data_IF_366070086496
#
_entry.id   IF_366070086496
#
_cell.length_a   1.000
_cell.length_b   1.000
_cell.length_c   1.000
_cell.angle_alpha   90.00
_cell.angle_beta   90.00
_cell.angle_gamma   90.00
#
_symmetry.space_group_name_H-M   'P 1'
#
loop_
_entity.id
_entity.type
_entity.pdbx_description
1 polymer ?
#
# COMPACT_ATOMS: atom_id res chain seq x y z
N UNK A 1 6.56 22.90 10.59
CA UNK A 1 5.03 22.87 11.61
C UNK A 1 5.28 21.44 11.94
N UNK A 2 5.67 20.63 12.63
CA UNK A 2 4.55 19.25 13.18
C UNK A 2 3.61 18.96 12.62
N UNK A 3 3.41 17.96 11.43
CA UNK A 3 2.11 17.57 11.25
C UNK A 3 1.06 16.55 12.72
N UNK A 4 0.26 17.56 12.61
CA UNK A 4 -0.81 16.50 13.35
C UNK A 4 -0.88 14.85 13.67
N UNK A 5 -0.35 14.07 12.57
CA UNK A 5 -0.02 12.55 12.63
C UNK A 5 1.57 12.42 13.22
N UNK A 6 2.21 13.55 13.13
CA UNK A 6 3.58 13.28 13.96
C UNK A 6 3.18 13.77 15.46
N UNK A 7 2.36 14.29 15.46
CA UNK A 7 2.01 14.71 16.97
C UNK A 7 1.31 13.31 17.65
N UNK A 8 0.45 12.86 17.06
CA UNK A 8 -0.33 11.83 17.12
C UNK A 8 0.88 10.43 17.77
N UNK A 9 1.98 10.23 16.67
CA UNK A 9 2.75 9.19 16.57
C UNK A 9 3.27 9.36 17.76
N UNK A 10 3.92 10.48 18.45
CA UNK A 10 4.96 10.91 19.60
C UNK A 10 4.40 10.43 20.74
N UNK A 11 3.09 11.24 20.66
CA UNK A 11 2.01 10.78 21.67
C UNK A 11 1.78 9.59 22.54
N UNK A 12 1.89 8.45 20.97
CA UNK A 12 1.05 6.84 20.84
C UNK A 12 3.35 6.69 21.73
N UNK A 13 4.09 6.71 21.27
CA UNK A 13 5.59 6.01 21.49
C UNK A 13 5.66 6.55 22.72
N UNK A 14 5.16 8.01 23.27
CA UNK A 14 5.57 8.04 24.72
C UNK A 14 4.98 7.46 25.67
N UNK A 15 3.49 7.26 25.29
CA UNK A 15 2.65 6.58 26.53
C UNK A 15 2.55 5.49 26.67
N UNK A 16 3.15 4.47 25.56
CA UNK A 16 2.87 3.69 25.35
C UNK A 16 4.67 2.71 25.56
N UNK A 17 5.66 3.61 25.53
CA UNK A 17 6.91 3.26 25.31
C UNK A 17 7.29 2.24 24.27
N UNK A 18 6.51 2.29 22.86
CA UNK A 18 6.81 1.85 21.32
C UNK A 18 7.59 2.79 21.02
N UNK A 19 8.89 1.96 19.94
CA UNK A 19 9.24 2.99 18.86
C UNK A 19 8.37 3.44 17.93
N UNK A 20 8.53 4.25 17.15
CA UNK A 20 7.60 4.81 16.20
C UNK A 20 8.00 3.82 14.69
N UNK A 21 8.94 3.04 14.60
CA UNK A 21 8.80 1.79 14.09
C UNK A 21 8.03 0.86 14.47
N UNK A 22 7.77 0.50 15.22
CA UNK A 22 6.75 -0.67 15.52
C UNK A 22 5.06 0.08 15.93
N UNK A 23 4.46 1.26 15.95
CA UNK A 23 3.67 1.69 16.29
C UNK A 23 3.36 1.81 14.43
N UNK A 24 4.17 2.24 13.25
CA UNK A 24 3.80 2.32 11.86
C UNK A 24 3.72 0.77 11.46
N UNK A 25 4.45 -0.25 11.58
CA UNK A 25 4.65 -1.23 11.28
C UNK A 25 3.34 -1.83 11.47
N UNK A 26 2.66 -1.43 12.67
CA UNK A 26 1.04 -2.16 13.59
C UNK A 26 -0.26 -1.84 11.97
N UNK A 27 0.36 -0.08 11.86
CA UNK A 27 -0.86 0.68 11.25
C UNK A 27 -0.86 -0.34 9.93
N UNK A 28 0.37 -0.16 9.20
CA UNK A 28 0.70 -0.77 8.03
C UNK A 28 0.01 -1.86 7.83
N UNK A 29 0.11 -3.63 8.91
CA UNK A 29 -0.62 -4.30 8.92
C UNK A 29 -2.05 -4.30 8.97
N UNK A 30 -2.76 -3.18 9.62
CA UNK A 30 -3.68 -3.43 9.87
C UNK A 30 -4.85 -2.63 8.92
N UNK A 31 -4.15 -1.70 8.22
CA UNK A 31 -4.45 -1.31 6.46
C UNK A 31 -4.31 -2.26 5.56
N UNK A 32 -3.41 -2.83 5.45
CA UNK A 32 -3.47 -3.90 4.25
C UNK A 32 -4.20 -5.18 4.91
N UNK A 33 -4.72 -5.36 5.68
CA UNK A 33 -5.56 -6.16 6.48
C UNK A 33 -7.42 -5.52 5.85
N UNK A 34 -6.90 -4.29 5.99
CA UNK A 34 -8.65 -3.31 5.79
C UNK A 34 -8.68 -3.08 4.65
N UNK A 35 -7.68 -3.06 3.23
CA UNK A 35 -7.65 -3.12 2.20
C UNK A 35 -7.83 -4.30 0.99
N UNK A 36 -7.34 -5.88 1.89
CA UNK A 36 -7.55 -6.64 1.32
C UNK A 36 -9.24 -7.00 1.41
N UNK A 37 -9.47 -6.83 2.64
CA UNK A 37 -11.14 -6.92 2.84
C UNK A 37 -12.10 -5.87 1.75
N UNK A 38 -11.42 -4.92 1.52
CA UNK A 38 -12.25 -3.62 1.24
C UNK A 38 -12.43 -4.26 -0.61
N UNK A 39 -11.40 -4.98 -1.32
CA UNK A 39 -11.75 -5.14 -2.85
C UNK A 39 -11.61 -6.80 -2.85
N UNK A 40 -11.79 -7.40 -1.87
CA UNK A 40 -12.03 -8.83 -1.78
C UNK A 40 -10.08 -9.45 -2.13
N UNK A 41 -9.57 -8.87 -1.81
CA UNK A 41 -8.06 -9.85 -2.56
C UNK A 41 -8.16 -10.73 -1.55
N UNK A 42 -7.21 -11.66 -2.76
CA UNK A 42 -7.17 -13.27 -2.68
C UNK A 42 -5.57 -13.22 -1.37
N UNK A 43 -5.62 -14.06 -0.62
CA UNK A 43 -4.54 -14.18 0.48
C UNK A 43 -3.65 -14.27 -0.32
N UNK A 44 -3.35 -15.15 -1.30
CA UNK A 44 -1.95 -15.81 -2.08
C UNK A 44 -1.53 -13.71 -3.06
N UNK A 45 -2.17 -12.96 -2.98
CA UNK A 45 -1.93 -11.86 -3.94
C UNK A 45 -1.09 -11.20 -2.66
N UNK A 46 0.28 -10.26 -3.42
CA UNK A 46 1.08 -9.55 -2.72
C UNK A 46 0.50 -8.11 -2.22
N UNK A 47 0.43 -7.47 -1.43
CA UNK A 47 -0.41 -6.53 -0.98
C UNK A 47 0.43 -5.67 0.21
N UNK A 48 1.16 -4.32 0.20
CA UNK A 48 1.98 -4.00 0.91
C UNK A 48 1.33 -2.39 0.61
N UNK A 49 1.16 -1.80 1.92
CA UNK A 49 0.94 -0.78 2.76
C UNK A 49 2.30 0.43 3.19
N UNK A 50 2.67 1.50 2.81
CA UNK A 50 3.42 2.53 3.16
C UNK A 50 2.30 3.73 3.75
N UNK A 51 3.13 4.21 5.14
CA UNK A 51 2.48 5.03 5.67
C UNK A 51 3.92 6.25 5.69
N UNK A 52 3.63 7.54 5.15
CA UNK A 52 4.63 8.84 5.58
C UNK A 52 4.22 9.12 6.52
N UNK A 53 5.57 9.11 7.70
CA UNK A 53 5.03 9.09 9.47
C UNK A 53 5.26 11.08 9.53
N UNK A 54 6.09 11.24 8.30
CA UNK A 54 6.00 13.26 8.48
C UNK A 54 4.45 13.95 7.93
N UNK A 55 4.03 13.00 7.08
CA UNK A 55 2.77 13.90 6.16
C UNK A 55 1.53 13.03 6.39
N UNK A 56 1.35 11.51 6.87
CA UNK A 56 0.49 10.43 6.95
C UNK A 56 -0.17 10.09 5.20
N UNK A 57 0.31 10.37 4.62
CA UNK A 57 0.10 9.93 3.09
C UNK A 57 0.59 8.43 3.23
N UNK A 58 -0.49 8.15 3.04
CA UNK A 58 -0.80 6.26 2.47
C UNK A 58 -0.33 5.77 1.12
N UNK A 59 0.18 5.02 0.92
CA UNK A 59 0.38 4.54 -0.48
C UNK A 59 -0.03 2.63 -0.42
N UNK A 60 -0.74 2.05 -1.32
CA UNK A 60 -0.79 1.12 -1.41
C UNK A 60 -0.50 0.10 -2.72
N UNK A 61 0.77 -1.18 -2.48
CA UNK A 61 1.33 -1.26 -3.66
C UNK A 61 0.58 -2.79 -3.42
N UNK A 62 0.02 -3.40 -4.85
CA UNK A 62 -0.39 -4.45 -5.27
C UNK A 62 0.06 -5.41 -6.15
N UNK A 63 0.04 -6.23 -6.05
CA UNK A 63 0.55 -7.66 -7.31
C UNK A 63 -0.06 -7.85 -7.95
N UNK A 64 -0.01 -6.88 -9.21
CA UNK A 64 -0.78 -7.87 -10.65
C UNK A 64 -0.36 -7.93 -11.78
N UNK A 65 -0.91 -9.26 -12.33
CA UNK A 65 0.39 -9.59 -14.14
C UNK A 65 0.24 -8.49 -14.71
N UNK A 66 1.23 -8.46 -15.92
CA UNK A 66 1.05 -7.45 -16.37
C UNK A 66 0.87 -7.72 -17.88
N UNK A 67 -0.59 -7.19 -18.46
CA UNK A 67 -1.36 -8.14 -19.56
C UNK A 67 -1.50 -6.47 -20.66
N UNK A 68 -2.05 -7.34 -21.96
CA UNK A 68 -2.05 -6.41 -23.13
C UNK A 68 -3.82 -5.82 -23.22
N UNK A 69 -4.20 -6.63 -22.66
CA UNK A 69 -5.90 -6.21 -22.45
C UNK A 69 -6.11 -6.14 -21.15
N UNK A 70 -6.90 -5.41 -19.97
CA UNK A 70 -6.92 -5.99 -18.90
C UNK A 70 -8.41 -6.73 -18.84
N UNK A 71 -8.86 -7.60 -17.75
CA UNK A 71 -10.01 -8.18 -17.16
C UNK A 71 -10.48 -8.16 -16.49
N UNK A 72 -9.78 -8.14 -15.35
CA UNK A 72 -9.55 -7.79 -13.92
C UNK A 72 -8.61 -6.88 -13.63
N UNK A 73 -9.09 -5.72 -13.17
CA UNK A 73 -8.32 -4.26 -12.77
C UNK A 73 -7.92 -5.21 -10.91
N UNK A 74 -8.03 -5.90 -10.41
CA UNK A 74 -7.58 -6.33 -9.33
C UNK A 74 -6.42 -7.19 -9.18
N UNK A 75 -6.26 -8.00 -10.44
CA UNK A 75 -5.33 -9.02 -10.49
C UNK A 75 -4.39 -8.38 -12.01
N UNK A 76 -4.73 -7.57 -12.59
CA UNK A 76 -4.15 -6.87 -13.94
C UNK A 76 -3.68 -5.57 -14.01
N UNK A 77 -2.62 -5.68 -14.62
CA UNK A 77 -2.50 -4.22 -15.10
C UNK A 77 -1.65 -4.14 -16.60
N UNK A 78 -1.94 -2.85 -17.20
CA UNK A 78 -1.51 -3.00 -18.67
C UNK A 78 0.41 -3.01 -18.51
N UNK A 79 0.94 -3.66 -19.27
CA UNK A 79 1.91 -3.61 -19.33
C UNK A 79 2.86 -2.40 -19.28
N UNK A 80 2.22 -0.80 -20.08
CA UNK A 80 2.55 0.11 -20.31
C UNK A 80 2.61 0.48 -18.66
N UNK A 81 1.41 0.47 -18.03
CA UNK A 81 1.97 0.91 -16.84
C UNK A 81 2.71 -0.10 -15.38
N UNK A 82 2.66 -1.12 -15.82
CA UNK A 82 3.48 -2.59 -15.27
C UNK A 82 5.40 -1.87 -15.31
N UNK A 83 5.33 -0.84 -16.54
CA UNK A 83 6.96 -0.27 -16.98
C UNK A 83 7.26 0.34 -16.07
N UNK A 84 6.16 1.64 -15.84
CA UNK A 84 6.21 2.60 -15.04
C UNK A 84 6.69 2.46 -13.22
N UNK A 85 6.99 0.76 -12.82
CA UNK A 85 7.06 0.64 -11.43
C UNK A 85 8.21 -0.38 -11.87
N UNK A 86 8.01 -1.37 -12.83
CA UNK A 86 9.68 -2.32 -13.34
C UNK A 86 10.06 -2.16 -14.98
N UNK A 87 10.72 -1.23 -15.20
CA UNK A 87 11.12 -0.96 -16.98
C UNK A 87 11.62 -2.28 -17.67
N UNK A 88 11.80 -2.98 -16.89
CA UNK A 88 11.79 -4.30 -17.41
C UNK A 88 11.28 -5.45 -17.73
N UNK A 89 9.82 -4.90 -17.02
CA UNK A 89 8.54 -5.81 -16.96
C UNK A 89 8.22 -5.98 -18.08
N UNK A 90 7.86 -7.85 -18.39
CA UNK A 90 7.48 -8.40 -19.76
C UNK A 90 5.97 -8.60 -19.79
N UNK A 91 4.88 -9.40 -20.62
CA UNK A 91 3.89 -9.73 -20.56
C UNK A 91 3.53 -11.15 -19.72
N UNK A 92 2.88 -11.17 -18.83
CA UNK A 92 2.96 -11.94 -17.68
C UNK A 92 3.74 -11.89 -16.49
N UNK A 93 4.22 -11.04 -16.62
CA UNK A 93 5.33 -10.84 -15.10
C UNK A 93 4.49 -10.04 -13.88
N UNK A 94 4.52 -10.52 -12.69
CA UNK A 94 3.78 -10.31 -11.37
C UNK A 94 4.83 -8.80 -11.17
N UNK A 95 3.85 -7.76 -10.84
CA UNK A 95 4.03 -6.71 -10.74
C UNK A 95 4.05 -5.86 -10.00
N UNK A 96 4.43 -5.57 -8.77
CA UNK A 96 3.98 -3.92 -7.43
C UNK A 96 3.46 -2.70 -8.23
N UNK A 97 2.12 -2.32 -8.20
CA UNK A 97 1.96 -1.41 -8.86
C UNK A 97 0.68 -0.59 -7.53
N UNK A 98 1.09 0.99 -7.82
CA UNK A 98 0.36 1.51 -7.13
C UNK A 98 -0.85 1.65 -7.05
N UNK A 99 -2.03 1.23 -6.25
CA UNK A 99 -3.74 0.95 -6.23
C UNK A 99 -4.34 1.74 -5.26
N UNK A 100 -3.59 2.46 -4.55
CA UNK A 100 -4.24 3.46 -3.74
C UNK A 100 -5.59 4.54 -3.87
N UNK A 101 -6.78 3.46 -3.13
CA UNK A 101 -7.61 4.02 -3.41
C UNK A 101 -8.30 5.64 -2.99
N UNK A 102 -8.72 6.48 -3.41
CA UNK A 102 -8.90 7.66 -3.53
C UNK A 102 -9.34 8.10 -2.30
N UNK A 103 -9.92 7.75 -1.18
CA UNK A 103 -10.21 7.44 0.17
C UNK A 103 -10.47 7.12 1.05
N UNK A 104 -8.60 5.74 0.64
CA UNK A 104 -8.33 5.29 1.90
C UNK A 104 -7.32 5.83 2.70
N UNK A 105 -7.85 5.08 3.81
CA UNK A 105 -7.24 6.07 5.51
C UNK A 105 -7.92 7.37 5.77
N UNK A 106 -8.69 7.85 4.80
CA UNK A 106 -9.47 9.29 5.23
C UNK A 106 -10.21 9.33 5.78
#
# INVERSE_FOLDING_TARGET
MKTEFALAFNEITERFGLSIETVMEALEAAMMSAYRRSVNASSAQMVEVKIDADTGAVEVLVEKEAVEAVENEQTEVELGRAKEFNAEAELGDMVMVESTPEDFGR
#
